data_IF_834272266248
#
_entry.id   IF_834272266248
#
_cell.length_a   1.000
_cell.length_b   1.000
_cell.length_c   1.000
_cell.angle_alpha   90.00
_cell.angle_beta   90.00
_cell.angle_gamma   90.00
#
_symmetry.space_group_name_H-M   'P 1'
#
loop_
_entity.id
_entity.type
_entity.pdbx_description
1 polymer ?
#
# COMPACT_ATOMS: atom_id res chain seq x y z
N UNK A 1 10.07 -6.58 -9.06
CA UNK A 1 8.77 -6.07 -8.91
C UNK A 1 7.66 -6.42 -7.84
N UNK A 2 7.40 -5.67 -6.70
CA UNK A 2 6.03 -5.98 -5.98
C UNK A 2 4.91 -5.43 -6.36
N UNK A 3 4.01 -5.94 -6.76
CA UNK A 3 2.71 -5.39 -7.22
C UNK A 3 1.88 -5.18 -6.27
N UNK A 4 1.50 -3.76 -6.53
CA UNK A 4 -0.30 -4.00 -5.72
C UNK A 4 -1.27 -3.47 -6.13
N UNK A 5 -2.13 -4.92 -6.98
CA UNK A 5 -3.17 -4.85 -7.74
C UNK A 5 -4.45 -4.38 -6.56
N UNK A 6 -4.61 -3.86 -5.85
CA UNK A 6 -5.55 -3.53 -4.91
C UNK A 6 -6.71 -3.01 -5.44
N UNK A 7 -8.34 -3.13 -5.24
CA UNK A 7 -8.73 -2.46 -5.55
C UNK A 7 -8.65 -0.84 -5.27
N UNK A 8 -8.86 -0.48 -4.09
CA UNK A 8 -8.42 0.92 -3.07
C UNK A 8 -6.88 1.19 -3.39
N UNK A 9 -6.51 1.82 -3.83
CA UNK A 9 -4.87 2.12 -4.24
C UNK A 9 -4.61 3.17 -3.40
N UNK A 10 -5.07 4.03 -3.33
CA UNK A 10 -5.24 5.58 -2.13
C UNK A 10 -4.56 6.45 -3.07
N UNK A 11 -3.24 6.68 -3.75
CA UNK A 11 -2.09 7.50 -4.87
C UNK A 11 -2.93 9.04 -4.57
N UNK A 12 -3.24 9.54 -3.15
CA UNK A 12 -3.87 10.79 -3.67
C UNK A 12 -4.41 11.23 -5.05
N UNK A 13 -5.02 9.97 -5.05
CA UNK A 13 -6.33 9.78 -6.72
C UNK A 13 -8.18 10.23 -5.81
N UNK A 14 -8.61 11.06 -6.77
CA UNK A 14 -10.13 11.03 -6.62
C UNK A 14 -10.66 9.44 -6.25
N UNK A 15 -11.18 9.22 -5.05
CA UNK A 15 -11.99 8.20 -4.41
C UNK A 15 -11.14 6.93 -4.03
N UNK A 16 -9.40 7.37 -4.28
CA UNK A 16 -8.50 6.53 -3.93
C UNK A 16 -8.30 5.34 -4.98
N UNK A 17 -8.87 5.78 -5.92
CA UNK A 17 -8.64 4.99 -7.36
C UNK A 17 -9.92 4.04 -7.81
N UNK A 18 -10.87 4.01 -6.84
CA UNK A 18 -12.00 3.44 -7.14
C UNK A 18 -12.86 4.53 -7.96
N UNK A 19 -13.48 3.45 -8.98
CA UNK A 19 -14.68 3.96 -10.05
C UNK A 19 -15.56 4.87 -9.43
N UNK A 20 -15.76 6.03 -9.40
CA UNK A 20 -16.96 7.15 -9.10
C UNK A 20 -18.86 6.65 -9.01
N UNK A 21 -18.70 5.58 -9.99
CA UNK A 21 -19.84 4.99 -10.29
C UNK A 21 -20.50 4.10 -9.30
N UNK A 22 -19.39 3.20 -8.41
CA UNK A 22 -19.51 2.85 -7.27
C UNK A 22 -20.48 3.71 -6.12
N UNK A 23 -20.27 4.88 -6.37
CA UNK A 23 -21.35 5.78 -5.16
C UNK A 23 -22.90 5.61 -5.99
N UNK A 24 -22.94 5.66 -6.62
CA UNK A 24 -24.63 5.48 -7.38
C UNK A 24 -25.18 3.93 -7.31
N UNK A 25 -24.27 3.08 -6.60
CA UNK A 25 -24.67 1.65 -6.58
C UNK A 25 -24.78 1.16 -5.22
N UNK A 26 -25.84 0.93 -4.59
CA UNK A 26 -26.74 0.72 -3.18
C UNK A 26 -25.37 -0.42 -2.76
N UNK A 27 -24.63 -0.17 -2.38
CA UNK A 27 -23.17 -0.90 -2.03
C UNK A 27 -22.65 -0.57 -0.91
N UNK A 28 -21.47 -1.46 -0.38
CA UNK A 28 -20.65 -1.03 1.29
C UNK A 28 -19.57 -1.54 0.00
N UNK A 29 -18.71 0.17 0.36
CA UNK A 29 -17.07 -0.28 -0.51
C UNK A 29 -16.34 -0.36 0.73
N UNK A 30 -15.01 -1.31 -0.01
CA UNK A 30 -14.17 -1.67 0.98
C UNK A 30 -14.33 -2.68 2.28
N UNK A 31 -15.36 -3.18 1.95
CA UNK A 31 -16.18 -4.46 3.18
C UNK A 31 -16.44 -5.66 2.40
N UNK A 32 -16.92 -6.39 3.55
CA UNK A 32 -17.19 -8.38 2.65
C UNK A 32 -18.77 -8.17 2.16
N UNK A 33 -19.30 -6.78 1.62
CA UNK A 33 -20.78 -6.16 0.77
C UNK A 33 -20.65 -7.38 -0.54
N UNK A 34 -20.91 -8.25 -0.58
CA UNK A 34 -20.75 -9.56 -1.82
C UNK A 34 -21.63 -8.43 -3.06
N UNK A 35 -22.30 -7.19 -2.84
CA UNK A 35 -21.98 -6.28 -4.02
C UNK A 35 -20.89 -5.88 -4.45
N UNK A 36 -20.22 -5.23 -3.70
CA UNK A 36 -19.02 -4.69 -4.01
C UNK A 36 -17.76 -5.76 -4.87
N UNK A 37 -17.99 -6.68 -3.75
CA UNK A 37 -17.01 -7.76 -4.09
C UNK A 37 -17.20 -8.17 -5.15
N UNK A 38 -18.33 -8.23 -5.99
CA UNK A 38 -18.57 -8.40 -6.80
C UNK A 38 -18.00 -7.59 -8.38
N UNK A 39 -18.15 -6.20 -7.94
CA UNK A 39 -17.24 -5.39 -8.82
C UNK A 39 -15.80 -5.42 -8.84
N UNK A 40 -15.35 -6.13 -7.40
CA UNK A 40 -13.52 -6.21 -7.43
C UNK A 40 -13.40 -7.30 -8.22
N UNK A 41 -14.09 -8.38 -7.79
CA UNK A 41 -14.32 -9.75 -8.89
C UNK A 41 -14.16 -9.42 -10.60
N UNK A 42 -14.52 -8.52 -11.03
CA UNK A 42 -14.79 -8.13 -12.33
C UNK A 42 -13.66 -7.30 -12.77
N UNK A 43 -13.30 -6.32 -11.68
CA UNK A 43 -11.92 -5.56 -12.43
C UNK A 43 -10.41 -6.78 -11.96
N UNK A 44 -10.63 -7.78 -10.79
CA UNK A 44 -9.05 -8.58 -11.05
C UNK A 44 -9.48 -9.70 -12.60
N UNK A 45 -10.68 -9.86 -12.77
CA UNK A 45 -10.89 -10.47 -14.34
C UNK A 45 -9.86 -9.88 -15.18
N UNK A 46 -10.13 -8.77 -15.44
CA UNK A 46 -9.28 -8.09 -16.24
C UNK A 46 -7.43 -8.00 -15.88
N UNK A 47 -7.18 -7.36 -15.01
CA UNK A 47 -6.36 -7.30 -14.29
C UNK A 47 -5.54 -8.67 -14.20
N UNK A 48 -5.94 -9.69 -13.43
CA UNK A 48 -4.71 -10.11 -13.08
C UNK A 48 -4.34 -11.16 -13.82
N UNK A 49 -5.16 -11.66 -14.91
CA UNK A 49 -4.77 -12.46 -15.86
C UNK A 49 -3.27 -12.09 -16.76
N UNK A 50 -3.55 -10.61 -16.93
CA UNK A 50 -2.39 -9.62 -17.67
C UNK A 50 -1.29 -9.85 -17.02
N UNK A 51 -0.85 -9.75 -15.29
CA UNK A 51 -0.21 -10.15 -14.55
C UNK A 51 0.80 -10.98 -13.89
N UNK A 52 -0.30 -12.09 -14.16
CA UNK A 52 -0.17 -13.46 -13.25
C UNK A 52 1.24 -14.00 -14.21
N UNK A 53 1.50 -13.70 -15.43
CA UNK A 53 2.40 -14.73 -16.63
C UNK A 53 3.82 -13.78 -16.11
N UNK A 54 4.04 -12.72 -15.42
CA UNK A 54 5.21 -12.28 -14.93
C UNK A 54 5.36 -12.44 -13.65
N UNK A 55 4.92 -13.18 -13.18
CA UNK A 55 5.46 -14.33 -11.53
C UNK A 55 6.54 -14.75 -11.40
N UNK A 56 7.23 -14.72 -10.49
CA UNK A 56 8.91 -14.90 -10.41
C UNK A 56 8.76 -16.21 -10.52
N UNK A 57 7.60 -17.01 -9.96
CA UNK A 57 7.81 -18.64 -10.14
C UNK A 57 7.47 -19.29 -11.94
N UNK A 58 7.47 -18.26 -12.69
CA UNK A 58 6.68 -18.47 -14.08
C UNK A 58 7.95 -17.40 -14.92
N UNK A 59 9.17 -17.23 -14.32
CA UNK A 59 9.93 -16.52 -14.97
C UNK A 59 9.78 -14.75 -15.37
N UNK A 60 8.99 -14.61 -14.33
CA UNK A 60 8.66 -13.24 -14.47
C UNK A 60 9.55 -12.27 -13.43
N UNK A 61 9.07 -11.33 -13.11
CA UNK A 61 9.90 -10.51 -11.98
C UNK A 61 8.96 -9.83 -10.46
N UNK A 62 8.17 -10.53 -11.22
CA UNK A 62 7.11 -10.12 -9.74
C UNK A 62 7.23 -10.80 -8.66
N UNK A 63 7.33 -10.04 -7.48
CA UNK A 63 7.98 -11.06 -6.20
C UNK A 63 6.40 -11.30 -5.44
N UNK A 64 6.20 -10.42 -5.35
CA UNK A 64 5.25 -10.94 -4.01
C UNK A 64 3.98 -9.82 -5.21
N UNK A 65 3.06 -9.73 -4.33
CA UNK A 65 1.41 -8.94 -4.62
C UNK A 65 0.86 -8.39 -3.22
N UNK A 66 0.60 -7.18 -2.87
CA UNK A 66 -0.10 -6.68 -1.78
C UNK A 66 -1.69 -6.87 -2.01
N UNK A 67 -2.43 -7.53 -1.19
CA UNK A 67 -3.50 -7.68 -0.22
C UNK A 67 -4.45 -6.19 0.08
N UNK A 68 -5.28 -5.51 -0.48
CA UNK A 68 -5.32 -4.18 -0.28
C UNK A 68 -4.60 -3.06 0.10
N UNK A 69 -5.12 -2.04 0.72
CA UNK A 69 -3.90 -1.14 0.48
C UNK A 69 -4.46 -0.15 2.10
N UNK A 70 -3.36 -0.34 3.31
CA UNK A 70 -3.73 0.37 4.26
C UNK A 70 -5.13 0.46 4.90
N UNK A 71 -5.48 -1.22 4.99
CA UNK A 71 -7.10 -1.36 5.25
C UNK A 71 -7.17 -1.25 6.74
N UNK A 72 -5.81 -1.53 7.37
CA UNK A 72 -6.13 -1.06 9.01
C UNK A 72 -6.56 0.62 9.38
N UNK A 73 -6.14 1.24 8.59
CA UNK A 73 -6.54 2.71 9.02
C UNK A 73 -8.33 3.15 8.16
N UNK A 74 -8.74 1.83 7.55
CA UNK A 74 -10.20 2.15 7.33
C UNK A 74 -11.35 1.57 8.17
N UNK A 75 -10.45 -0.05 8.30
CA UNK A 75 -12.10 -0.89 8.62
C UNK A 75 -11.14 -1.98 9.43
N UNK A 76 -11.41 -2.90 9.76
CA UNK A 76 -11.29 -4.07 10.05
C UNK A 76 -11.86 -5.82 9.70
N UNK A 77 -12.64 -5.16 8.90
CA UNK A 77 -13.57 -6.56 8.20
C UNK A 77 -12.37 -7.62 7.76
N UNK A 78 -12.37 -8.97 8.40
CA UNK A 78 -11.11 -9.78 7.88
C UNK A 78 -11.93 -10.68 7.06
N UNK A 79 -12.88 -10.89 7.09
CA UNK A 79 -13.88 -11.65 5.95
C UNK A 79 -13.34 -11.04 5.05
N UNK A 80 -14.08 -9.58 4.57
CA UNK A 80 -13.25 -8.60 3.29
C UNK A 80 -12.16 -8.98 2.75
N UNK A 81 -10.78 -8.75 3.81
CA UNK A 81 -9.80 -9.12 3.42
C UNK A 81 -8.94 -10.40 3.10
N UNK A 82 -9.83 -11.47 3.31
CA UNK A 82 -9.86 -12.98 3.13
C UNK A 82 -10.47 -12.70 1.39
N UNK A 83 -12.08 -12.33 1.26
CA UNK A 83 -12.18 -12.34 0.23
C UNK A 83 -11.41 -11.80 -1.43
N UNK A 84 -10.88 -10.44 -0.52
CA UNK A 84 -9.75 -9.99 -1.44
C UNK A 84 -8.11 -11.13 -2.14
N UNK A 85 -7.75 -12.00 -0.87
CA UNK A 85 -6.80 -12.77 -1.16
C UNK A 85 -7.34 -13.93 -2.16
N UNK A 86 -8.13 -14.73 -1.66
CA UNK A 86 -8.74 -15.57 -2.71
C UNK A 86 -9.28 -15.46 -3.46
N UNK A 87 -10.05 -14.23 -4.16
CA UNK A 87 -10.59 -13.66 -5.47
C UNK A 87 -8.49 -13.51 -6.25
N UNK A 88 -7.50 -13.06 -5.86
CA UNK A 88 -6.27 -13.07 -6.37
C UNK A 88 -5.70 -15.02 -6.57
N UNK A 89 -6.26 -15.52 -5.51
CA UNK A 89 -5.63 -16.93 -5.88
C UNK A 89 -6.50 -17.82 -6.69
N UNK A 90 -7.31 -17.85 -6.65
CA UNK A 90 -8.17 -17.80 -7.92
C UNK A 90 -8.17 -17.37 -9.25
N UNK A 91 -7.51 -16.37 -9.44
CA UNK A 91 -7.11 -15.89 -10.68
C UNK A 91 -5.90 -15.83 -11.18
N UNK A 92 -5.38 -17.02 -10.60
CA UNK A 92 -3.74 -17.63 -10.88
C UNK A 92 -2.25 -16.89 -10.43
N UNK A 93 -3.20 -16.49 -9.28
CA UNK A 93 -1.96 -15.20 -8.40
C UNK A 93 -1.11 -16.53 -7.26
N UNK A 94 0.02 -16.76 -7.51
CA UNK A 94 0.46 -17.84 -7.18
C UNK A 94 2.28 -17.44 -5.96
N UNK A 95 2.53 -16.00 -6.39
CA UNK A 95 3.36 -15.44 -5.76
C UNK A 95 3.09 -14.99 -4.24
N UNK A 96 4.09 -15.31 -3.11
CA UNK A 96 3.55 -14.56 -1.72
C UNK A 96 2.57 -13.31 -1.90
N UNK A 97 1.55 -13.32 -1.17
CA UNK A 97 0.83 -12.57 -0.74
C UNK A 97 1.23 -11.73 0.52
N UNK A 98 1.05 -10.45 0.75
CA UNK A 98 1.16 -9.96 1.85
C UNK A 98 -0.09 -8.92 2.12
N UNK A 99 0.21 -8.06 3.60
CA UNK A 99 -0.37 -6.63 3.76
C UNK A 99 0.32 -5.61 4.65
N UNK A 100 -0.14 -4.27 4.16
CA UNK A 100 0.48 -3.46 4.22
C UNK A 100 -0.23 -2.21 4.75
N UNK A 101 0.03 -1.96 6.25
CA UNK A 101 -0.52 -0.75 7.21
C UNK A 101 0.15 -0.11 7.49
N UNK A 102 -0.04 1.03 8.69
CA UNK A 102 0.26 1.96 9.46
C UNK A 102 1.14 0.59 10.56
N UNK A 103 2.64 1.01 10.79
CA UNK A 103 3.60 0.33 11.90
C UNK A 103 3.14 0.13 13.03
N UNK A 104 1.30 0.54 13.20
CA UNK A 104 0.80 0.85 14.73
C UNK A 104 0.07 -0.63 15.17
N UNK A 105 0.11 -0.89 16.41
CA UNK A 105 -0.86 -1.99 16.71
C UNK A 105 -1.67 -2.07 16.27
N UNK A 106 -2.59 -1.03 16.56
CA UNK A 106 -4.27 -0.84 16.06
C UNK A 106 -4.43 -1.41 14.64
N UNK A 107 -3.04 -0.34 13.66
CA UNK A 107 -3.23 -0.88 12.20
C UNK A 107 -3.13 -2.15 12.12
N UNK A 108 -2.36 -2.51 12.64
CA UNK A 108 -1.49 -4.21 12.15
C UNK A 108 -2.78 -5.02 12.70
N UNK A 109 -3.34 -4.80 13.86
CA UNK A 109 -4.26 -5.79 14.39
C UNK A 109 -5.52 -5.21 13.19
N UNK A 110 -5.95 -4.52 12.82
CA UNK A 110 -7.10 -4.24 11.94
C UNK A 110 -6.83 -4.43 10.73
N UNK A 111 -5.68 -4.59 10.19
CA UNK A 111 -5.66 -4.37 8.18
C UNK A 111 -4.48 -6.06 8.04
N UNK A 112 -4.41 -6.59 8.72
CA UNK A 112 -3.15 -7.46 8.27
C UNK A 112 -4.19 -9.26 8.34
N UNK A 113 -3.57 -10.15 7.76
CA UNK A 113 -3.70 -11.31 8.08
C UNK A 113 -2.93 -11.72 8.55
N UNK A 114 -2.34 -11.89 8.85
CA UNK A 114 -1.31 -12.64 10.10
C UNK A 114 -1.38 -13.77 10.39
N UNK A 115 -2.85 -13.81 10.94
CA UNK A 115 -3.05 -15.15 11.60
C UNK A 115 -3.55 -16.29 10.29
N UNK A 116 -3.64 -15.44 9.56
CA UNK A 116 -3.72 -16.47 8.12
C UNK A 116 -2.33 -16.67 7.06
N UNK A 117 -1.52 -16.61 7.85
CA UNK A 117 -0.20 -16.51 7.37
C UNK A 117 -0.04 -15.78 6.61
N UNK A 118 -0.39 -14.39 5.57
CA UNK A 118 0.09 -13.08 5.02
C UNK A 118 1.18 -12.55 5.73
N UNK A 119 2.52 -12.55 4.90
CA UNK A 119 3.53 -11.73 5.57
C UNK A 119 2.95 -10.26 5.73
N UNK A 120 3.48 -9.48 6.56
CA UNK A 120 2.79 -8.26 7.07
C UNK A 120 4.38 -7.36 6.96
N UNK A 121 4.21 -6.40 6.20
CA UNK A 121 4.65 -4.74 6.19
C UNK A 121 4.17 -3.68 6.62
N UNK A 122 5.24 -2.98 7.05
CA UNK A 122 4.45 -1.30 7.66
C UNK A 122 5.11 -0.53 6.47
N UNK A 123 4.28 0.66 6.19
CA UNK A 123 3.86 1.50 5.81
C UNK A 123 4.52 2.72 6.36
N UNK A 124 5.80 3.49 6.48
CA UNK A 124 6.02 4.66 6.88
C UNK A 124 7.42 5.33 6.08
N UNK A 125 7.56 6.78 6.28
CA UNK A 125 8.66 7.37 5.60
C UNK A 125 9.55 7.67 6.56
N UNK A 126 9.69 7.87 7.78
CA UNK A 126 10.60 8.01 9.22
C UNK A 126 10.81 7.22 10.62
N UNK A 127 11.67 7.17 11.22
CA UNK A 127 11.35 6.89 12.67
C UNK A 127 11.44 5.33 12.75
N UNK A 128 12.16 4.32 11.47
CA UNK A 128 12.26 3.21 11.35
C UNK A 128 12.49 2.06 12.76
N UNK A 129 13.29 2.71 13.53
CA UNK A 129 14.10 2.06 15.10
C UNK A 129 12.05 1.75 15.93
N UNK A 130 11.42 3.03 15.77
CA UNK A 130 10.32 3.14 16.81
C UNK A 130 9.20 2.10 16.13
N UNK A 131 8.89 2.84 14.76
CA UNK A 131 8.15 1.51 13.69
C UNK A 131 8.27 0.41 14.12
N UNK A 132 9.25 -0.36 13.51
CA UNK A 132 10.29 -1.80 13.66
C UNK A 132 9.84 -2.37 14.90
N UNK A 133 9.90 -1.88 15.76
CA UNK A 133 9.89 -1.82 17.16
C UNK A 133 8.48 -2.21 17.46
N UNK A 134 7.15 -1.27 17.27
CA UNK A 134 5.97 -1.33 17.16
C UNK A 134 5.72 -3.12 16.51
N UNK A 135 6.54 -3.35 15.03
CA UNK A 135 6.36 -4.58 14.29
C UNK A 135 6.62 -5.84 15.12
N UNK A 136 7.51 -5.78 15.41
CA UNK A 136 8.63 -6.68 16.77
C UNK A 136 8.07 -6.91 17.52
N UNK A 137 6.97 -5.91 18.56
CA UNK A 137 5.98 -6.93 19.67
C UNK A 137 4.58 -7.09 18.74
N UNK A 138 4.08 -7.08 17.80
CA UNK A 138 3.04 -7.59 17.15
C UNK A 138 3.53 -8.74 16.33
N UNK A 139 4.33 -9.00 16.12
CA UNK A 139 5.13 -10.31 15.32
C UNK A 139 5.37 -11.42 16.63
N UNK A 140 5.49 -10.57 17.89
CA UNK A 140 5.52 -11.65 19.20
C UNK A 140 4.62 -12.00 19.57
N UNK A 141 3.34 -11.22 19.46
CA UNK A 141 2.33 -11.23 20.00
C UNK A 141 1.08 -13.16 19.29
N UNK A 142 1.88 -12.92 17.73
CA UNK A 142 1.06 -14.20 16.98
C UNK A 142 2.66 -15.08 16.76
N UNK A 143 3.43 -15.17 17.68
CA UNK A 143 4.29 -16.06 18.00
C UNK A 143 5.10 -16.40 16.41
N UNK A 144 5.44 -15.14 15.50
CA UNK A 144 6.18 -15.13 14.42
C UNK A 144 7.31 -14.19 14.89
N UNK A 145 8.45 -14.99 13.77
CA UNK A 145 10.16 -14.33 13.73
C UNK A 145 9.95 -13.96 11.95
N UNK A 146 9.43 -12.91 11.85
CA UNK A 146 9.39 -12.70 10.30
C UNK A 146 10.43 -11.20 9.88
N UNK A 147 10.65 -11.51 8.76
CA UNK A 147 12.11 -9.89 8.64
C UNK A 147 10.83 -9.03 8.47
N UNK A 148 11.56 -7.67 9.13
CA UNK A 148 11.04 -6.66 9.24
C UNK A 148 10.89 -5.87 7.46
N UNK A 149 10.01 -5.58 7.15
CA UNK A 149 10.18 -4.83 5.53
C UNK A 149 8.72 -3.18 5.95
N UNK A 150 9.48 -2.57 5.55
CA UNK A 150 9.60 -1.62 5.27
C UNK A 150 8.79 -1.04 4.15
N UNK A 151 7.97 -0.59 3.48
CA UNK A 151 7.33 0.45 2.44
C UNK A 151 7.45 1.61 2.79
N UNK A 152 8.39 2.15 2.43
CA UNK A 152 8.86 3.28 2.07
C UNK A 152 8.01 4.72 1.58
N UNK A 153 7.27 5.40 1.51
CA UNK A 153 7.02 6.52 0.89
C UNK A 153 7.89 7.63 0.58
N UNK A 154 8.75 8.14 0.01
CA UNK A 154 9.67 8.99 -0.54
C UNK A 154 9.16 10.89 -0.10
N UNK A 155 7.53 11.17 -0.75
CA UNK A 155 7.28 12.11 -0.75
C UNK A 155 6.52 12.29 0.65
N UNK A 156 6.48 11.12 2.13
CA UNK A 156 6.65 11.43 3.12
C UNK A 156 7.76 11.82 4.41
N UNK A 157 8.78 10.83 3.36
CA UNK A 157 10.26 12.19 3.76
C UNK A 157 10.71 13.11 3.76
N UNK A 158 10.69 13.69 3.17
CA UNK A 158 10.03 15.16 2.39
C UNK A 158 9.37 15.97 2.29
N UNK A 159 7.73 16.26 2.96
CA UNK A 159 6.54 17.53 3.22
C UNK A 159 7.43 17.87 4.36
N UNK A 160 9.06 17.73 5.28
CA UNK A 160 9.27 18.61 5.90
C UNK A 160 9.60 20.13 5.01
N UNK A 161 9.28 21.32 5.64
CA UNK A 161 9.19 22.78 5.29
C UNK A 161 10.81 23.38 4.53
N UNK A 162 11.52 22.26 4.47
CA UNK A 162 12.71 22.45 4.35
C UNK A 162 13.32 23.01 2.57
N UNK A 163 13.64 24.39 2.63
CA UNK A 163 13.69 24.89 0.91
C UNK A 163 14.94 24.44 0.38
N UNK A 164 15.90 23.80 1.19
CA UNK A 164 17.41 22.95 0.70
C UNK A 164 17.12 21.97 -0.17
N UNK A 165 17.23 21.65 -1.10
CA UNK A 165 17.64 20.07 -1.75
C UNK A 165 18.38 19.54 -1.15
N UNK A 166 19.81 19.43 -1.28
CA UNK A 166 20.88 19.35 -0.06
C UNK A 166 20.49 18.92 1.48
N UNK A 167 19.23 19.42 1.88
CA UNK A 167 18.70 18.96 3.05
C UNK A 167 18.01 17.87 3.40
N UNK A 168 16.99 17.85 2.05
CA UNK A 168 15.97 16.87 1.75
C UNK A 168 17.05 15.26 1.23
N UNK A 169 17.79 15.84 0.22
CA UNK A 169 18.50 14.57 -0.23
C UNK A 169 19.29 13.41 1.41
N UNK A 170 20.06 14.68 2.25
CA UNK A 170 20.16 14.12 3.39
C UNK A 170 19.81 13.31 4.63
N UNK A 171 18.50 13.69 4.80
CA UNK A 171 17.08 13.24 5.56
C UNK A 171 16.95 11.59 4.80
N UNK A 172 16.64 11.76 3.34
CA UNK A 172 16.23 10.66 2.78
C UNK A 172 17.33 9.83 3.15
N UNK A 173 18.77 9.76 2.55
CA UNK A 173 19.31 8.89 3.02
C UNK A 173 19.89 8.46 4.56
N UNK A 174 19.34 9.08 5.36
CA UNK A 174 19.68 9.21 6.82
C UNK A 174 18.46 7.96 7.36
N UNK A 175 17.63 7.97 7.07
CA UNK A 175 15.84 7.70 7.05
C UNK A 175 15.70 5.85 6.23
N UNK A 176 16.28 6.05 4.73
CA UNK A 176 16.74 4.89 4.44
C UNK A 176 17.86 3.81 5.03
N UNK A 177 19.14 4.28 5.31
CA UNK A 177 20.09 3.67 6.61
C UNK A 177 19.70 3.18 7.38
N UNK A 178 18.54 4.24 8.14
CA UNK A 178 17.83 3.64 9.60
C UNK A 178 17.04 2.50 9.51
N UNK A 179 16.31 2.68 8.01
CA UNK A 179 15.73 1.24 7.75
C UNK A 179 16.51 -0.39 7.58
N UNK A 180 17.69 0.31 7.11
CA UNK A 180 18.57 -0.76 6.53
C UNK A 180 19.17 -1.26 7.77
N UNK A 181 19.43 -0.60 8.83
CA UNK A 181 19.98 -1.15 10.14
C UNK A 181 19.24 -2.63 10.51
N UNK A 182 18.07 -2.56 10.45
CA UNK A 182 17.26 -3.73 10.98
C UNK A 182 16.02 -4.61 10.20
N UNK A 183 16.04 -3.83 8.76
CA UNK A 183 15.13 -4.09 7.94
C UNK A 183 15.55 -4.35 6.53
N UNK A 184 14.37 -4.91 5.38
CA UNK A 184 14.34 -4.29 4.13
C UNK A 184 13.17 -3.11 3.67
N UNK A 185 13.61 -2.33 2.98
CA UNK A 185 12.52 -1.83 2.16
C UNK A 185 12.91 -1.61 0.75
N UNK A 186 11.16 -1.34 1.03
CA UNK A 186 11.12 -0.93 -0.75
C UNK A 186 10.37 0.62 -0.59
N UNK A 187 10.87 1.13 -1.55
CA UNK A 187 10.56 2.47 -2.07
C UNK A 187 9.53 2.47 -2.76
N UNK A 188 8.78 3.08 -2.53
CA UNK A 188 7.94 4.19 -2.93
C UNK A 188 7.97 5.44 -2.91
N UNK A 189 7.76 5.77 -4.23
CA UNK A 189 7.86 5.32 -5.37
C UNK A 189 8.89 5.81 -6.80
N UNK A 190 9.26 4.53 -7.29
CA UNK A 190 10.39 5.23 -8.16
C UNK A 190 9.47 6.13 -9.44
N UNK A 191 8.92 5.55 -9.79
CA UNK A 191 8.19 6.92 -10.53
C UNK A 191 6.67 7.56 -10.23
N UNK A 192 6.60 8.71 -10.12
CA UNK A 192 4.84 9.01 -9.77
C UNK A 192 3.98 9.69 -10.90
N UNK A 193 4.81 9.97 -11.66
CA UNK A 193 4.35 10.71 -12.65
C UNK A 193 2.92 11.87 -12.57
N UNK A 194 2.15 12.36 -13.45
CA UNK A 194 1.18 13.22 -13.18
C UNK A 194 -0.07 11.96 -12.69
N UNK A 195 -1.27 12.34 -12.02
CA UNK A 195 -2.28 11.53 -12.43
C UNK A 195 -3.47 11.92 -13.41
N UNK A 196 -3.55 10.28 -13.48
CA UNK A 196 -4.68 10.41 -14.63
C UNK A 196 -5.58 11.14 -14.95
N UNK A 197 -5.89 11.70 -15.99
CA UNK A 197 -6.70 12.93 -16.53
C UNK A 197 -6.82 14.21 -15.46
N UNK A 198 -5.65 14.39 -15.03
CA UNK A 198 -5.16 15.65 -13.75
C UNK A 198 -6.14 15.49 -12.88
N UNK A 199 -6.76 14.41 -12.44
CA UNK A 199 -7.64 14.06 -11.44
C UNK A 199 -7.00 13.85 -10.63
N UNK A 200 -7.25 14.86 -9.26
CA UNK A 200 -6.33 14.61 -7.43
C UNK A 200 -7.08 14.17 -6.84
N UNK A 201 -7.53 13.69 -5.59
CA UNK A 201 -7.93 13.06 -4.70
C UNK A 201 -7.77 14.61 -3.45
N UNK A 202 -8.40 14.23 -2.23
CA UNK A 202 -8.30 15.34 -1.16
C UNK A 202 -7.89 14.03 -0.08
N UNK A 203 -7.18 14.95 1.25
CA UNK A 203 -6.96 14.71 2.70
C UNK A 203 -8.01 15.15 3.71
N UNK A 204 -9.14 14.01 3.76
CA UNK A 204 -10.13 14.62 4.98
C UNK A 204 -9.21 14.75 6.23
N UNK A 205 -9.60 15.97 6.75
CA UNK A 205 -9.18 16.28 7.99
C UNK A 205 -10.30 16.73 8.77
N UNK A 206 -11.02 15.95 9.66
CA UNK A 206 -12.47 16.29 10.78
C UNK A 206 -13.22 16.86 9.63
N UNK A 207 -13.11 18.11 9.61
CA UNK A 207 -14.22 18.73 8.50
C UNK A 207 -13.50 19.77 7.31
N UNK A 208 -12.34 19.03 7.11
CA UNK A 208 -11.79 20.33 5.60
C UNK A 208 -11.33 19.06 5.14
N UNK A 209 -11.68 19.28 3.89
CA UNK A 209 -10.32 18.80 2.68
C UNK A 209 -9.79 19.61 2.01
N UNK A 210 -8.20 19.08 2.17
CA UNK A 210 -7.34 19.25 1.77
C UNK A 210 -7.05 18.99 0.36
N UNK A 211 -7.03 19.85 -0.79
CA UNK A 211 -6.65 19.08 -2.03
C UNK A 211 -5.59 19.14 -2.15
N UNK A 212 -5.17 17.63 -3.29
CA UNK A 212 -3.77 17.35 -3.58
C UNK A 212 -3.88 17.86 -4.58
N UNK A 213 -2.25 17.91 -4.76
CA UNK A 213 -1.75 18.45 -6.74
C UNK A 213 -2.03 17.03 -7.04
N UNK A 214 -2.15 17.71 -8.66
CA UNK A 214 -1.59 16.60 -9.54
C UNK A 214 -0.77 15.71 -10.10
N UNK A 215 -0.02 16.69 -9.88
CA UNK A 215 1.75 15.56 -9.82
C UNK A 215 1.57 14.81 -8.62
N UNK A 216 1.88 13.32 -8.61
CA UNK A 216 2.33 12.41 -8.02
C UNK A 216 3.56 12.17 -7.85
N UNK A 217 4.76 13.10 -8.14
CA UNK A 217 5.93 13.01 -8.18
C UNK A 217 6.35 13.07 -6.53
N UNK A 218 5.88 13.49 -5.76
CA UNK A 218 6.73 13.16 -4.49
C UNK A 218 8.21 13.50 -4.23
N UNK A 219 8.92 13.96 -4.87
CA UNK A 219 10.54 13.27 -4.66
C UNK A 219 10.80 12.32 -4.98
N UNK A 220 10.25 11.42 -5.96
CA UNK A 220 10.47 10.18 -6.56
C UNK A 220 12.15 10.20 -7.30
N UNK A 221 11.96 9.07 -7.78
CA UNK A 221 13.48 9.17 -8.14
C UNK A 221 13.32 9.59 -9.89
N UNK A 222 12.57 9.34 -10.58
CA UNK A 222 12.29 10.07 -11.56
C UNK A 222 10.85 11.46 -11.90
N UNK A 223 11.36 11.78 -12.45
CA UNK A 223 10.34 13.63 -12.34
C UNK A 223 8.73 12.76 -13.35
N UNK A 224 8.13 13.29 -13.48
CA UNK A 224 6.50 13.62 -13.58
C UNK A 224 6.42 12.63 -15.66
N UNK A 225 7.63 13.03 -16.04
CA UNK A 225 8.28 12.64 -17.53
C UNK A 225 8.89 11.37 -17.63
N UNK A 226 9.26 11.07 -16.37
CA UNK A 226 10.19 9.33 -16.29
C UNK A 226 11.36 9.95 -16.53
#
# INVERSE_FOLDING_TARGET
VILRPSPFICSEWEFGGLPAWLIEEDLRIRSSDPAFLKEVARYYDELLPRVAKYQLDRGGNILMMQVENEYGSYGEDKAYLRAIRDLMIERDITCPLFTSDGPWRATLRAGTLIEDGLFVTGNFGSRANYNFSQMKEFFAEHDKKWPLMCIGILGWLVQSLERTIIKRIRRLAEAVHEVLQEGSINLYMFHGGTNFGFMNGCSARGTVDLPQVTSYDYDALLDEQG
#
